data_IF_342241140829
#
_entry.id   IF_342241140829
#
_cell.length_a   1.000
_cell.length_b   1.000
_cell.length_c   1.000
_cell.angle_alpha   90.00
_cell.angle_beta   90.00
_cell.angle_gamma   90.00
#
_symmetry.space_group_name_H-M   'P 1'
#
loop_
_entity.id
_entity.type
_entity.pdbx_description
1 polymer ?
#
# COMPACT_ATOMS: atom_id res chain seq x y z
N UNK A 1 3.33 -1.61 14.15
CA UNK A 1 2.30 -1.09 13.35
C UNK A 1 1.10 -0.06 14.70
N UNK A 2 1.68 -0.72 16.26
CA UNK A 2 -0.03 -0.73 16.97
C UNK A 2 0.00 0.96 17.06
N UNK A 3 0.93 1.76 17.31
CA UNK A 3 1.04 3.30 17.58
C UNK A 3 0.83 3.75 16.23
N UNK A 4 0.98 3.72 15.35
CA UNK A 4 0.81 4.85 14.03
C UNK A 4 -0.58 4.37 13.83
N UNK A 5 -1.01 3.11 13.97
CA UNK A 5 -2.55 2.69 13.69
C UNK A 5 -3.46 3.40 14.66
N UNK A 6 -3.01 3.47 16.13
CA UNK A 6 -3.83 4.26 16.99
C UNK A 6 -3.68 6.00 17.00
N UNK A 7 -3.10 6.50 16.23
CA UNK A 7 -2.93 8.06 16.55
C UNK A 7 -3.39 7.76 14.61
N UNK A 8 -3.73 7.22 13.86
CA UNK A 8 -4.75 7.30 12.37
C UNK A 8 -5.85 7.07 13.28
N UNK A 9 -6.12 6.43 14.23
CA UNK A 9 -7.65 6.24 13.99
C UNK A 9 -8.47 7.16 15.47
N UNK A 10 -7.00 7.46 16.02
CA UNK A 10 -8.01 8.54 17.29
C UNK A 10 -7.76 9.87 16.99
N UNK A 11 -7.00 10.22 16.13
CA UNK A 11 -6.73 11.90 15.52
C UNK A 11 -7.02 12.18 13.99
N UNK A 12 -7.18 11.35 13.53
CA UNK A 12 -7.42 11.13 11.93
C UNK A 12 -6.34 11.62 10.97
N UNK A 13 -4.75 11.20 11.71
CA UNK A 13 -3.78 11.63 11.16
C UNK A 13 -3.49 10.52 9.97
N UNK A 14 -2.94 11.21 8.54
CA UNK A 14 -2.70 10.74 7.54
C UNK A 14 -1.10 10.18 7.60
N UNK A 15 -0.95 8.93 7.10
CA UNK A 15 0.86 8.60 7.33
C UNK A 15 0.50 8.13 6.12
N UNK A 16 2.33 8.41 6.14
CA UNK A 16 3.04 7.73 4.30
C UNK A 16 3.96 7.29 4.43
N UNK A 17 4.59 5.56 4.36
CA UNK A 17 5.45 5.03 4.88
C UNK A 17 5.99 4.83 3.51
N UNK A 18 7.44 4.82 3.19
CA UNK A 18 8.54 4.57 2.12
C UNK A 18 8.93 3.27 2.70
N UNK A 19 9.07 2.12 2.48
CA UNK A 19 10.00 0.71 2.66
C UNK A 19 9.77 -0.02 1.52
N UNK A 20 11.03 -0.54 1.03
CA UNK A 20 11.33 -2.07 0.46
C UNK A 20 11.20 -3.10 1.00
N UNK A 21 11.08 -3.05 2.47
CA UNK A 21 10.05 -4.44 3.16
C UNK A 21 8.81 -4.74 3.10
N UNK A 22 8.13 -5.63 1.92
CA UNK A 22 6.86 -5.93 1.57
C UNK A 22 6.02 -6.14 3.03
N UNK A 23 6.30 -6.74 3.88
CA UNK A 23 6.11 -7.31 5.04
C UNK A 23 4.88 -5.98 6.01
N UNK A 24 6.46 -4.84 5.83
CA UNK A 24 5.35 -3.77 6.70
C UNK A 24 4.32 -3.01 5.24
N UNK A 25 4.78 -2.82 4.24
CA UNK A 25 3.71 -2.56 3.23
C UNK A 25 1.99 -3.17 3.47
N UNK A 26 2.34 -4.80 3.85
CA UNK A 26 1.07 -5.55 4.30
C UNK A 26 0.37 -4.79 5.43
N UNK A 27 1.12 -3.92 5.77
CA UNK A 27 0.44 -4.07 7.56
C UNK A 27 -0.35 -2.58 7.30
N UNK A 28 -0.23 -1.74 6.14
CA UNK A 28 -1.02 -0.57 5.70
C UNK A 28 -2.51 -0.93 5.08
N UNK A 29 -3.12 0.01 4.99
CA UNK A 29 -4.25 -0.09 3.96
C UNK A 29 -4.49 0.00 3.18
N UNK A 30 -3.21 0.70 2.06
CA UNK A 30 -3.45 0.84 0.98
C UNK A 30 -1.63 1.10 0.44
N UNK A 31 -1.34 0.15 -0.39
CA UNK A 31 -0.24 0.15 -1.19
C UNK A 31 0.08 0.39 -2.50
N UNK A 32 0.87 1.21 -2.72
CA UNK A 32 1.42 2.03 -3.52
C UNK A 32 2.87 1.81 -4.17
N UNK A 33 2.74 0.85 -5.23
CA UNK A 33 4.21 0.35 -6.07
C UNK A 33 4.93 1.25 -6.50
N UNK A 34 5.79 2.08 -7.00
CA UNK A 34 6.63 2.72 -8.37
C UNK A 34 7.29 2.39 -8.69
N UNK A 35 8.14 2.33 -9.89
CA UNK A 35 9.49 2.04 -10.28
C UNK A 35 9.68 3.18 -11.49
N UNK A 36 10.92 3.71 -11.28
CA UNK A 36 11.36 4.75 -12.30
C UNK A 36 10.69 5.97 -12.50
N UNK A 37 10.02 6.30 -11.10
CA UNK A 37 9.40 8.00 -11.30
C UNK A 37 7.97 7.55 -11.43
N UNK A 38 7.57 6.38 -11.76
CA UNK A 38 6.06 6.02 -12.15
C UNK A 38 5.39 4.76 -11.11
N UNK A 39 4.11 5.24 -11.30
CA UNK A 39 3.21 4.63 -10.35
C UNK A 39 2.87 3.40 -11.04
N UNK A 40 3.26 2.20 -10.78
CA UNK A 40 3.03 0.68 -11.49
C UNK A 40 2.07 0.07 -10.60
N UNK A 41 1.49 -0.03 -9.35
CA UNK A 41 0.20 -0.55 -8.73
C UNK A 41 -0.25 0.46 -7.70
N UNK A 42 -1.27 0.35 -7.09
CA UNK A 42 -2.01 0.96 -6.50
C UNK A 42 -3.43 0.12 -6.36
N UNK A 43 -3.01 0.07 -4.71
CA UNK A 43 -4.60 -1.52 -4.57
C UNK A 43 -4.55 -1.14 -2.72
N UNK A 44 -5.76 -1.91 -2.72
CA UNK A 44 -6.12 -1.85 -1.24
C UNK A 44 -5.00 -3.38 -0.51
N UNK A 45 -4.20 -3.04 0.62
CA UNK A 45 -3.52 -4.49 1.28
C UNK A 45 -4.77 -5.24 1.75
N UNK A 46 -4.55 -6.28 0.91
CA UNK A 46 -5.48 -7.45 1.14
C UNK A 46 -6.95 -7.40 0.31
N UNK A 47 -6.94 -7.09 -0.97
CA UNK A 47 -7.38 -6.95 -1.82
C UNK A 47 -6.40 -8.09 -3.09
N UNK A 48 -6.88 -9.22 -2.73
CA UNK A 48 -5.90 -10.40 -3.85
C UNK A 48 -7.29 -10.57 -4.23
N UNK A 49 -7.95 -10.18 -5.46
CA UNK A 49 -8.24 -10.31 -6.29
C UNK A 49 -8.58 -8.78 -7.77
N UNK A 50 -7.08 -8.30 -8.44
CA UNK A 50 -7.36 -8.02 -9.68
C UNK A 50 -5.93 -8.12 -10.42
N UNK A 51 -5.76 -9.64 -10.40
CA UNK A 51 -5.42 -10.52 -11.28
C UNK A 51 -6.13 -10.27 -13.19
N UNK A 52 -6.21 -9.33 -13.51
CA UNK A 52 -6.62 -8.86 -14.69
C UNK A 52 -6.02 -7.53 -15.22
N UNK A 53 -5.00 -7.44 -15.90
CA UNK A 53 -4.25 -6.88 -16.61
C UNK A 53 -3.48 -7.01 -17.44
N UNK A 54 -4.49 -7.71 -18.63
CA UNK A 54 -3.67 -7.92 -20.23
C UNK A 54 -2.71 -8.84 -20.10
N UNK A 55 -2.77 -10.00 -20.83
CA UNK A 55 -2.46 -10.54 -21.80
C UNK A 55 -2.33 -9.40 -23.12
N UNK A 56 -1.01 -8.92 -23.11
CA UNK A 56 -0.74 -8.15 -24.55
C UNK A 56 0.08 -8.82 -24.75
N UNK A 57 0.14 -9.42 -26.12
CA UNK A 57 0.93 -10.02 -27.51
C UNK A 57 1.90 -9.30 -27.76
#
# INVERSE_FOLDING_TARGET
MALLRRLNQENGQTFVIVTHDPRIGAMCDRIVQMRDGRIIDDGLAGSELDSRGGSGQ
#
